data_IF_943051099449
#
_entry.id   IF_943051099449
#
_cell.length_a   1.000
_cell.length_b   1.000
_cell.length_c   1.000
_cell.angle_alpha   90.00
_cell.angle_beta   90.00
_cell.angle_gamma   90.00
#
_symmetry.space_group_name_H-M   'P 1'
#
loop_
_entity.id
_entity.type
_entity.pdbx_description
1 polymer ?
#
# COMPACT_ATOMS: atom_id res chain seq x y z
N UNK A 1 37.15 -15.92 19.55
CA UNK A 1 36.98 -14.40 18.81
C UNK A 1 36.55 -13.53 19.72
N UNK A 2 36.99 -12.57 20.31
CA UNK A 2 36.88 -11.85 21.21
C UNK A 2 35.82 -10.69 20.59
N UNK A 3 34.52 -10.62 21.10
CA UNK A 3 33.27 -9.70 20.90
C UNK A 3 33.53 -8.63 21.08
N UNK A 4 34.22 -8.07 22.18
CA UNK A 4 34.38 -6.81 21.96
C UNK A 4 35.18 -5.82 21.74
N UNK A 5 36.23 -6.37 20.63
CA UNK A 5 37.00 -5.51 19.44
C UNK A 5 35.92 -5.18 18.68
N UNK A 6 34.50 -6.11 18.20
CA UNK A 6 34.00 -5.54 16.84
C UNK A 6 32.64 -4.75 17.52
N UNK A 7 32.57 -4.78 18.82
CA UNK A 7 31.78 -3.32 19.24
C UNK A 7 32.40 -2.52 19.67
N UNK A 8 33.10 -2.08 19.35
CA UNK A 8 34.61 -0.44 19.39
C UNK A 8 34.44 -0.21 18.45
N UNK A 9 34.30 -0.64 17.16
CA UNK A 9 35.76 -0.44 16.00
C UNK A 9 34.14 1.18 15.46
N UNK A 10 33.32 1.36 15.75
CA UNK A 10 32.04 2.13 15.02
C UNK A 10 31.86 3.70 15.58
N UNK A 11 32.20 4.90 15.61
CA UNK A 11 31.76 5.62 15.78
C UNK A 11 30.35 6.31 15.30
N UNK A 12 29.36 5.43 16.04
CA UNK A 12 27.72 5.73 15.59
C UNK A 12 27.43 6.86 16.79
N UNK A 13 26.50 7.51 16.66
CA UNK A 13 25.71 8.20 17.44
C UNK A 13 24.76 7.28 18.87
N UNK A 14 24.87 7.41 19.78
CA UNK A 14 24.17 6.86 20.31
C UNK A 14 22.62 7.40 20.71
N UNK A 15 22.37 6.12 20.91
CA UNK A 15 20.28 5.68 20.38
C UNK A 15 20.30 5.61 19.18
N UNK A 16 18.70 6.31 18.80
CA UNK A 16 17.99 6.10 17.12
C UNK A 16 19.14 7.66 16.61
N UNK A 17 19.72 6.48 15.52
CA UNK A 17 20.64 7.05 14.21
C UNK A 17 19.91 7.81 13.56
N UNK A 18 18.45 8.28 13.16
CA UNK A 18 17.81 8.82 12.49
C UNK A 18 17.51 9.81 13.08
N UNK A 19 17.02 10.22 14.53
CA UNK A 19 16.41 11.41 15.65
C UNK A 19 16.97 11.32 16.54
N UNK A 20 16.67 12.69 17.26
CA UNK A 20 17.53 12.70 18.60
C UNK A 20 18.34 14.10 18.23
N UNK A 21 19.37 14.39 18.98
CA UNK A 21 20.02 15.24 19.09
C UNK A 21 21.47 15.46 17.89
N UNK A 22 22.19 13.43 18.75
CA UNK A 22 23.25 13.70 17.61
C UNK A 22 22.50 11.88 16.74
N UNK A 23 22.58 12.77 15.59
CA UNK A 23 21.96 11.79 14.72
C UNK A 23 22.83 12.04 13.56
N UNK A 24 23.06 10.77 13.04
CA UNK A 24 23.80 10.77 11.16
C UNK A 24 22.97 11.27 10.35
N UNK A 25 23.97 12.91 10.10
CA UNK A 25 23.75 13.35 8.68
C UNK A 25 23.67 12.95 7.66
N UNK A 26 22.78 12.94 6.89
CA UNK A 26 22.12 12.23 5.30
C UNK A 26 22.96 13.62 4.27
N UNK A 27 24.11 13.32 3.69
CA UNK A 27 24.31 14.04 2.59
C UNK A 27 23.62 14.13 1.50
N UNK A 28 23.60 15.36 0.50
CA UNK A 28 22.70 15.43 -0.48
C UNK A 28 23.85 14.89 -1.97
N UNK A 29 23.56 14.05 -2.14
CA UNK A 29 24.35 13.21 -3.04
C UNK A 29 24.16 13.82 -4.70
N UNK A 30 24.87 14.43 -5.93
CA UNK A 30 24.13 14.29 -6.88
C UNK A 30 23.07 14.00 -7.72
N UNK A 31 22.79 12.62 -7.27
CA UNK A 31 22.18 11.98 -8.17
C UNK A 31 20.71 11.83 -7.62
N UNK A 32 20.89 12.59 -6.02
CA UNK A 32 19.25 13.04 -5.22
C UNK A 32 18.66 14.34 -6.14
N UNK A 33 19.57 15.27 -6.60
CA UNK A 33 19.50 16.29 -7.32
C UNK A 33 18.73 16.12 -8.32
N UNK A 34 19.40 15.14 -9.32
CA UNK A 34 18.81 14.62 -10.53
C UNK A 34 17.44 13.98 -10.82
N UNK A 35 17.50 13.30 -9.21
CA UNK A 35 16.43 12.51 -9.71
C UNK A 35 15.28 13.74 -8.84
N UNK A 36 15.31 14.57 -8.28
CA UNK A 36 14.78 15.51 -7.80
C UNK A 36 14.38 16.61 -8.76
N UNK A 37 15.24 16.84 -9.99
CA UNK A 37 15.45 17.90 -11.24
C UNK A 37 14.15 16.75 -12.17
N UNK A 38 14.41 15.48 -12.20
CA UNK A 38 13.39 14.78 -12.88
C UNK A 38 11.91 14.57 -12.45
N UNK A 39 12.08 15.01 -11.28
CA UNK A 39 10.41 14.66 -10.64
C UNK A 39 9.61 16.39 -10.70
N UNK A 40 10.12 16.97 -11.09
CA UNK A 40 10.20 18.89 -10.94
C UNK A 40 9.13 18.85 -12.42
N UNK A 41 10.33 18.41 -13.52
CA UNK A 41 10.37 18.50 -14.92
C UNK A 41 8.69 17.59 -15.37
N UNK A 42 8.28 16.55 -14.54
CA UNK A 42 7.19 15.76 -14.87
C UNK A 42 6.23 16.67 -14.33
N UNK A 43 6.25 17.21 -13.05
CA UNK A 43 5.18 17.52 -12.38
C UNK A 43 4.99 18.81 -13.07
N UNK A 44 5.70 19.34 -14.06
CA UNK A 44 5.84 20.97 -14.66
C UNK A 44 4.98 20.45 -15.93
N UNK A 45 4.98 18.98 -16.42
CA UNK A 45 4.36 18.84 -17.82
C UNK A 45 3.08 18.64 -17.09
N UNK A 46 3.20 17.84 -16.37
CA UNK A 46 1.40 17.74 -14.99
C UNK A 46 0.94 18.79 -15.20
N UNK A 47 1.13 19.99 -14.59
CA UNK A 47 0.76 21.06 -14.25
C UNK A 47 0.04 22.02 -15.65
N UNK A 48 0.64 21.82 -17.04
CA UNK A 48 0.50 22.40 -18.14
C UNK A 48 -0.65 22.03 -18.40
N UNK A 49 -0.63 20.43 -18.48
CA UNK A 49 -1.53 20.11 -18.73
C UNK A 49 -3.08 20.10 -18.31
N UNK A 50 -3.08 20.28 -16.63
CA UNK A 50 -3.81 20.35 -15.78
C UNK A 50 -4.66 21.68 -15.66
N UNK A 51 -4.06 22.72 -16.10
CA UNK A 51 -4.56 24.09 -16.43
C UNK A 51 -5.50 23.99 -16.99
N UNK A 52 -5.71 23.24 -18.36
CA UNK A 52 -6.53 23.66 -19.64
C UNK A 52 -7.75 22.69 -19.65
N UNK A 53 -8.61 22.69 -18.91
CA UNK A 53 -9.47 22.02 -18.15
C UNK A 53 -10.78 21.98 -19.66
N UNK A 54 -11.62 20.80 -20.25
CA UNK A 54 -12.64 21.02 -20.87
C UNK A 54 -13.67 21.34 -20.96
N UNK A 55 -14.13 20.92 -19.26
CA UNK A 55 -15.16 21.42 -19.19
C UNK A 55 -15.49 22.66 -18.29
N UNK A 56 -16.26 23.28 -18.54
CA UNK A 56 -16.49 24.66 -16.95
C UNK A 56 -17.27 23.42 -15.98
N UNK A 57 -17.03 23.94 -14.28
CA UNK A 57 -17.44 23.56 -13.46
C UNK A 57 -18.97 23.30 -13.60
N UNK A 58 -19.64 23.92 -14.18
CA UNK A 58 -21.31 23.78 -14.46
C UNK A 58 -21.36 23.07 -15.29
N UNK A 59 -20.83 22.83 -16.26
CA UNK A 59 -20.68 21.97 -17.64
C UNK A 59 -20.97 20.06 -17.01
N UNK A 60 -19.68 20.11 -16.08
CA UNK A 60 -19.02 18.74 -15.34
C UNK A 60 -20.47 18.64 -14.29
N UNK A 61 -21.38 19.84 -13.64
CA UNK A 61 -22.34 18.91 -12.77
C UNK A 61 -23.70 18.19 -13.58
N UNK A 62 -23.16 16.97 -12.82
CA UNK A 62 -24.31 16.11 -13.03
C UNK A 62 -24.20 15.15 -14.53
N UNK A 63 -22.96 14.95 -15.16
CA UNK A 63 -22.53 14.39 -16.29
C UNK A 63 -22.43 13.07 -15.69
N UNK A 64 -21.91 12.20 -14.76
CA UNK A 64 -21.93 11.00 -14.25
C UNK A 64 -22.57 10.60 -13.74
N UNK A 65 -24.80 11.24 -13.67
CA UNK A 65 -25.32 10.52 -12.99
C UNK A 65 -26.16 9.49 -13.82
N UNK A 66 -25.80 9.64 -15.30
CA UNK A 66 -26.80 8.68 -16.24
C UNK A 66 -25.58 7.68 -15.98
N UNK A 67 -24.23 7.46 -14.95
CA UNK A 67 -23.15 6.27 -15.34
C UNK A 67 -23.28 5.46 -14.17
N UNK A 68 -24.29 6.14 -13.36
CA UNK A 68 -24.83 5.14 -12.09
C UNK A 68 -23.51 5.08 -11.19
N UNK A 69 -21.95 5.45 -11.14
CA UNK A 69 -20.88 4.93 -10.97
C UNK A 69 -20.92 5.01 -9.03
N UNK A 70 -21.54 5.81 -8.72
CA UNK A 70 -21.83 5.87 -6.93
C UNK A 70 -22.78 4.82 -6.94
N UNK A 71 -24.16 4.49 -7.45
CA UNK A 71 -24.68 3.19 -6.83
C UNK A 71 -24.00 2.20 -7.12
N UNK A 72 -22.73 1.73 -7.78
CA UNK A 72 -22.51 0.88 -8.17
C UNK A 72 -21.00 0.65 -6.97
N UNK A 73 -20.54 1.92 -6.80
CA UNK A 73 -19.66 1.98 -5.52
C UNK A 73 -19.78 1.86 -4.22
N UNK A 74 -21.72 2.33 -4.32
CA UNK A 74 -22.14 2.39 -2.63
C UNK A 74 -22.85 0.75 -2.78
N UNK A 75 -22.74 -0.43 -3.88
CA UNK A 75 -23.50 -1.27 -3.58
C UNK A 75 -22.18 -2.11 -3.21
N UNK A 76 -20.77 -2.18 -4.14
CA UNK A 76 -19.53 -2.57 -4.24
C UNK A 76 -19.33 -2.45 -2.39
N UNK A 77 -19.32 -1.47 -1.97
CA UNK A 77 -18.87 -1.18 -0.60
C UNK A 77 -19.81 -1.82 0.69
N UNK A 78 -20.93 -1.97 -0.14
CA UNK A 78 -22.00 -2.93 0.98
C UNK A 78 -21.64 -4.22 0.82
N UNK A 79 -21.43 -4.63 -0.22
CA UNK A 79 -21.22 -6.34 -0.74
C UNK A 79 -19.99 -6.70 0.14
N UNK A 80 -18.76 -5.88 -0.11
CA UNK A 80 -17.60 -6.16 0.89
C UNK A 80 -17.74 -5.94 2.33
N UNK A 81 -18.54 -5.10 2.74
CA UNK A 81 -19.13 -4.70 4.13
C UNK A 81 -19.81 -6.10 4.28
N UNK A 82 -20.55 -6.93 3.64
CA UNK A 82 -21.42 -7.61 4.13
C UNK A 82 -20.21 -9.49 4.06
N UNK A 83 -19.55 -9.57 3.37
CA UNK A 83 -18.61 -10.54 2.46
C UNK A 83 -17.84 -10.03 4.11
N UNK A 84 -17.44 -9.26 4.48
CA UNK A 84 -16.18 -9.56 5.88
C UNK A 84 -16.95 -9.95 6.72
N UNK A 85 -17.78 -9.94 7.44
CA UNK A 85 -18.52 -9.87 8.54
C UNK A 85 -18.92 -10.94 8.66
N UNK A 86 -19.76 -12.22 7.27
CA UNK A 86 -20.05 -13.46 7.13
C UNK A 86 -18.51 -14.10 7.46
N UNK A 87 -19.03 -15.26 8.51
CA UNK A 87 -18.01 -16.36 8.58
C UNK A 87 -18.34 -17.57 7.59
N UNK A 88 -17.71 -17.80 7.12
CA UNK A 88 -17.90 -18.98 5.74
C UNK A 88 -18.57 -20.30 6.28
N UNK A 89 -19.46 -20.02 5.41
CA UNK A 89 -20.99 -21.80 6.05
C UNK A 89 -19.80 -22.65 5.82
N UNK A 90 -20.03 -23.64 6.46
CA UNK A 90 -18.70 -24.79 6.73
C UNK A 90 -19.98 -25.88 6.50
N UNK A 91 -19.34 -26.76 5.28
CA UNK A 91 -20.70 -28.04 5.00
C UNK A 91 -20.46 -28.96 6.25
N UNK A 92 -21.53 -29.74 6.36
CA UNK A 92 -21.22 -30.99 7.21
C UNK A 92 -20.20 -31.79 6.84
N UNK A 93 -19.66 -32.34 5.31
CA UNK A 93 -18.60 -32.99 4.85
C UNK A 93 -18.01 -32.62 5.05
N UNK A 94 -17.30 -31.33 4.52
CA UNK A 94 -15.87 -30.50 5.16
C UNK A 94 -15.41 -30.91 6.56
N UNK A 95 -16.33 -31.06 7.44
CA UNK A 95 -16.01 -31.65 8.73
C UNK A 95 -15.96 -32.91 9.10
N UNK A 96 -16.16 -33.74 8.15
CA UNK A 96 -16.33 -35.21 8.14
C UNK A 96 -15.04 -35.42 7.52
N UNK A 97 -14.14 -34.96 6.62
CA UNK A 97 -13.27 -35.26 5.46
C UNK A 97 -12.15 -35.78 6.32
N UNK A 98 -12.33 -34.92 7.63
CA UNK A 98 -10.78 -35.63 8.37
C UNK A 98 -10.68 -37.27 8.80
N UNK A 99 -11.98 -37.75 8.64
CA UNK A 99 -12.14 -39.30 9.16
C UNK A 99 -11.50 -40.26 7.71
N UNK A 100 -11.71 -40.13 7.06
CA UNK A 100 -11.20 -40.46 5.60
C UNK A 100 -9.62 -40.70 5.92
N UNK A 101 -9.02 -39.78 6.76
CA UNK A 101 -7.50 -40.25 7.14
C UNK A 101 -7.41 -41.99 7.18
N UNK A 102 -8.03 -41.90 7.88
CA UNK A 102 -7.85 -43.81 8.95
C UNK A 102 -8.42 -44.63 7.38
N UNK A 103 -8.88 -44.32 6.34
CA UNK A 103 -9.40 -45.36 5.53
C UNK A 103 -8.18 -45.95 4.91
N UNK A 104 -7.93 -47.23 5.44
CA UNK A 104 -6.92 -48.15 4.67
C UNK A 104 -7.66 -49.19 3.65
N UNK A 105 -7.33 -49.26 2.32
CA UNK A 105 -7.53 -50.75 1.63
C UNK A 105 -7.44 -51.70 2.26
N UNK A 106 -8.33 -52.41 2.21
CA UNK A 106 -7.71 -54.01 2.62
C UNK A 106 -7.03 -54.62 1.68
N UNK A 107 -6.11 -55.11 2.00
CA UNK A 107 -5.04 -55.89 0.69
C UNK A 107 -5.33 -57.59 0.63
#
# INVERSE_FOLDING_TARGET
MRLTLTLLGRKMPPGNIWLGKHRLGHHVYAQNIDRFVKSLKVEEQNLFLLRHPYLTLEQEKGHAQALQKHKTWMTNKRLEAASTKLVKSIRFEDKLKHLCVSDSWEI
#
